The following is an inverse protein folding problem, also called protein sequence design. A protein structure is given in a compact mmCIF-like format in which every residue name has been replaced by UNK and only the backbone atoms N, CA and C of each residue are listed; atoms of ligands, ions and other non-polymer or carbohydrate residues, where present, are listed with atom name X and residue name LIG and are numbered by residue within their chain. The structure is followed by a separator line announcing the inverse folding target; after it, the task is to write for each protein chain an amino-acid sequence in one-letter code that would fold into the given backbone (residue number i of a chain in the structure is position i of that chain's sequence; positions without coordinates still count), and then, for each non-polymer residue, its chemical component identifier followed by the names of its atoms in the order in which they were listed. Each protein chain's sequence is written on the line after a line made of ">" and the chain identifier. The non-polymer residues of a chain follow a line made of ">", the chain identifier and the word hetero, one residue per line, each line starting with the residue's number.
data_IF_484465406205
#
_entry.id   IF_484465406205
#
_cell.length_a   1.000
_cell.length_b   1.000
_cell.length_c   1.000
_cell.angle_alpha   90.00
_cell.angle_beta   90.00
_cell.angle_gamma   90.00
#
_symmetry.space_group_name_H-M   'P 1'
#
loop_
_entity.id
_entity.type
_entity.pdbx_description
1 polymer ?
#
# COMPACT_ATOMS: atom_id res chain seq x y z
N UNK A 1 15.78 1.98 0.37
CA UNK A 1 16.67 2.46 1.13
C UNK A 1 16.29 1.94 2.83
N UNK A 2 15.02 2.38 3.08
CA UNK A 2 14.45 2.03 4.74
C UNK A 2 15.04 -0.11 4.91
N UNK A 3 14.07 -0.79 4.03
CA UNK A 3 14.22 -2.16 3.82
C UNK A 3 15.87 -2.27 3.73
N UNK A 4 17.22 -2.00 3.51
CA UNK A 4 18.34 -2.15 3.64
C UNK A 4 18.95 -1.73 5.36
N UNK A 5 17.72 -0.49 5.53
CA UNK A 5 18.61 0.07 6.47
C UNK A 5 18.21 -0.98 7.82
N UNK A 6 16.43 -1.41 7.64
CA UNK A 6 16.65 -2.23 9.30
C UNK A 6 17.20 -3.51 9.47
N UNK A 7 17.38 -4.20 7.60
CA UNK A 7 18.09 -5.58 7.54
C UNK A 7 19.46 -5.65 8.13
N UNK A 8 20.49 -4.44 7.65
CA UNK A 8 21.80 -3.97 8.11
C UNK A 8 21.76 -3.53 9.61
N UNK A 9 21.08 -3.48 9.81
CA UNK A 9 20.97 -2.51 11.89
C UNK A 9 20.17 -3.61 12.74
N UNK A 10 19.75 -4.96 11.82
CA UNK A 10 18.83 -5.31 13.01
C UNK A 10 17.59 -4.94 13.54
N UNK A 11 16.74 -3.98 12.92
CA UNK A 11 16.01 -3.13 13.23
C UNK A 11 14.68 -3.62 13.30
N UNK A 12 14.25 -4.44 12.74
CA UNK A 12 12.84 -5.12 12.62
C UNK A 12 12.03 -5.72 13.83
N UNK A 13 10.71 -5.61 14.04
CA UNK A 13 10.14 -6.58 14.76
C UNK A 13 8.68 -7.47 13.92
N UNK A 14 8.13 -7.48 14.37
CA UNK A 14 6.52 -7.99 13.53
C UNK A 14 6.96 -7.97 11.83
N UNK A 15 6.76 -8.65 11.25
CA UNK A 15 6.63 -8.19 9.59
C UNK A 15 5.89 -7.00 9.48
N UNK A 16 6.05 -6.21 8.55
CA UNK A 16 5.68 -5.18 8.15
C UNK A 16 4.17 -5.54 7.22
N UNK A 17 3.33 -5.07 7.56
CA UNK A 17 1.99 -5.48 6.19
C UNK A 17 1.62 -4.21 5.85
N UNK A 18 1.06 -4.10 4.71
CA UNK A 18 1.01 -3.35 3.22
C UNK A 18 -0.10 -3.61 2.53
N UNK A 19 -0.80 -2.58 2.27
CA UNK A 19 -1.94 -2.56 1.22
C UNK A 19 -1.06 -1.47 -0.19
N UNK A 20 -1.94 -1.74 -1.22
CA UNK A 20 -1.53 -1.00 -2.03
C UNK A 20 -3.02 -0.44 -2.07
N UNK A 21 -3.23 0.97 -2.29
CA UNK A 21 -3.95 2.22 -2.35
C UNK A 21 -3.88 2.75 -4.40
N UNK A 22 -4.98 2.05 -4.93
CA UNK A 22 -5.42 2.80 -6.41
C UNK A 22 -6.10 4.04 -6.07
N UNK A 23 -5.96 5.45 -6.45
CA UNK A 23 -6.62 6.32 -6.70
C UNK A 23 -7.01 6.75 -7.94
N UNK A 24 -7.77 6.90 -8.42
CA UNK A 24 -8.46 8.27 -9.26
C UNK A 24 -9.50 9.63 -9.15
N UNK A 25 -8.96 10.65 -9.79
CA UNK A 25 -9.35 12.03 -9.47
C UNK A 25 -10.73 12.35 -10.27
N UNK A 26 -11.82 12.27 -10.05
CA UNK A 26 -13.00 12.81 -11.36
C UNK A 26 -13.48 14.25 -10.96
N UNK A 27 -13.68 14.97 -12.10
CA UNK A 27 -14.27 15.77 -11.76
C UNK A 27 -15.77 15.63 -12.18
N UNK A 28 -16.87 15.97 -11.60
CA UNK A 28 -18.21 15.30 -11.16
C UNK A 28 -19.12 16.76 -12.13
N UNK A 29 -20.31 16.44 -12.47
CA UNK A 29 -21.54 17.33 -11.99
C UNK A 29 -21.87 17.91 -10.58
N UNK A 30 -21.81 19.09 -10.70
CA UNK A 30 -22.43 19.86 -9.53
C UNK A 30 -23.53 19.55 -8.61
N UNK A 31 -24.37 18.79 -9.86
CA UNK A 31 -26.18 18.75 -8.61
C UNK A 31 -25.72 17.35 -8.15
N UNK A 32 -24.34 16.46 -8.37
CA UNK A 32 -24.06 15.56 -7.80
C UNK A 32 -22.98 15.25 -7.04
N UNK A 33 -22.11 16.51 -6.58
CA UNK A 33 -21.39 16.83 -5.74
C UNK A 33 -21.65 17.51 -4.66
N UNK A 34 -21.43 16.45 -3.17
CA UNK A 34 -21.69 17.03 -2.34
C UNK A 34 -20.06 17.61 -1.01
N UNK A 35 -19.81 18.51 -0.91
CA UNK A 35 -18.27 19.35 -0.47
C UNK A 35 -18.13 18.76 0.54
N UNK A 36 -17.26 17.71 1.23
CA UNK A 36 -16.86 17.81 2.49
C UNK A 36 -17.50 16.52 2.81
N UNK A 37 -18.03 15.36 2.18
CA UNK A 37 -18.96 14.13 2.35
C UNK A 37 -17.94 13.08 1.87
N UNK A 38 -17.43 12.01 3.27
CA UNK A 38 -16.46 11.03 2.98
C UNK A 38 -17.11 9.66 3.27
N UNK A 39 -17.43 8.99 2.24
CA UNK A 39 -17.51 7.58 2.09
C UNK A 39 -16.70 6.31 2.46
N UNK A 40 -16.57 5.78 3.26
CA UNK A 40 -15.90 4.60 3.27
C UNK A 40 -16.95 2.88 2.64
N UNK A 41 -16.18 2.30 1.83
CA UNK A 41 -16.74 1.13 1.76
C UNK A 41 -15.82 -0.23 2.27
N UNK A 42 -17.04 -1.00 2.67
CA UNK A 42 -16.18 -2.60 3.17
C UNK A 42 -17.05 -3.60 2.71
N UNK A 43 -16.26 -4.94 2.08
CA UNK A 43 -17.01 -5.67 0.91
C UNK A 43 -17.04 -5.80 -0.38
N UNK A 44 -17.79 -5.38 -0.89
CA UNK A 44 -17.71 -5.43 -3.12
C UNK A 44 -17.02 -4.48 -2.94
N UNK A 45 -15.85 -4.75 -3.98
CA UNK A 45 -15.68 -6.27 -4.67
C UNK A 45 -15.00 -7.15 -4.32
N UNK A 46 -14.71 -6.63 -3.20
CA UNK A 46 -13.63 -7.73 -2.21
C UNK A 46 -14.44 -9.18 -1.66
N UNK A 47 -14.04 -10.36 -1.71
CA UNK A 47 -14.63 -11.07 -0.77
C UNK A 47 -14.28 -10.76 0.44
N UNK A 48 -14.36 -12.29 1.58
CA UNK A 48 -14.63 -12.58 2.66
C UNK A 48 -13.12 -12.27 2.98
N UNK A 49 -12.81 -13.15 2.43
CA UNK A 49 -11.14 -13.35 3.27
C UNK A 49 -9.74 -12.43 2.21
N UNK A 50 -10.53 -11.55 1.15
CA UNK A 50 -9.31 -10.16 1.48
C UNK A 50 -9.78 -8.72 1.96
N UNK A 51 -8.69 -8.72 2.62
CA UNK A 51 -9.12 -7.27 3.45
C UNK A 51 -8.59 -6.46 2.38
N UNK A 52 -9.54 -5.27 3.03
CA UNK A 52 -9.72 -3.71 1.95
C UNK A 52 -10.63 -3.29 2.00
N UNK A 53 -10.98 -2.14 1.34
CA UNK A 53 -11.78 -1.24 1.58
C UNK A 53 -11.68 0.08 0.79
N UNK A 54 -13.09 0.55 0.31
CA UNK A 54 -13.05 1.57 -1.31
C UNK A 54 -13.31 2.98 -0.26
N UNK A 55 -12.67 3.85 -0.70
CA UNK A 55 -13.33 5.47 -0.51
C UNK A 55 -13.38 6.24 -1.65
N UNK A 56 -14.59 7.66 -1.20
CA UNK A 56 -15.15 8.26 -2.30
C UNK A 56 -15.20 9.62 -1.43
N UNK A 57 -14.36 10.35 -1.55
CA UNK A 57 -14.05 11.98 -1.13
C UNK A 57 -15.02 12.72 -1.78
N UNK A 58 -16.06 13.31 -1.15
CA UNK A 58 -16.08 15.25 -2.20
C UNK A 58 -14.81 15.89 -2.07
N UNK A 59 -14.30 16.65 -2.65
CA UNK A 59 -13.26 17.25 -2.23
C UNK A 59 -13.58 18.53 -2.98
N UNK A 60 -12.33 19.50 -3.28
CA UNK A 60 -12.96 21.42 -3.48
C UNK A 60 -13.00 20.65 -5.27
N UNK A 61 -13.72 22.15 -5.59
CA UNK A 61 -14.01 22.02 -6.96
C UNK A 61 -14.56 21.17 -8.06
N UNK A 62 -16.02 20.65 -7.55
CA UNK A 62 -16.21 19.44 -8.06
C UNK A 62 -15.45 18.40 -8.27
N UNK A 63 -14.41 17.70 -7.34
CA UNK A 63 -13.69 16.83 -7.45
C UNK A 63 -13.82 15.86 -6.48
N UNK A 64 -14.14 14.54 -7.48
CA UNK A 64 -14.19 12.78 -6.33
C UNK A 64 -13.04 12.46 -6.32
N UNK A 65 -12.19 12.17 -5.18
CA UNK A 65 -11.18 11.34 -4.84
C UNK A 65 -11.65 9.68 -4.95
N UNK A 66 -11.81 8.88 -5.59
CA UNK A 66 -12.13 7.59 -5.86
C UNK A 66 -11.13 6.67 -5.68
N UNK A 67 -11.24 5.66 -4.56
CA UNK A 67 -10.00 4.68 -4.50
C UNK A 67 -10.33 3.40 -4.16
N UNK A 68 -9.23 2.18 -3.82
CA UNK A 68 -9.73 1.10 -3.15
C UNK A 68 -8.19 0.60 -2.78
N UNK A 69 -8.36 0.23 -1.65
CA UNK A 69 -6.99 -0.34 -0.99
C UNK A 69 -7.26 -2.02 -1.05
N UNK A 70 -6.08 -2.72 -1.49
CA UNK A 70 -5.69 -4.28 -1.01
C UNK A 70 -4.75 -4.25 -0.66
N UNK A 71 -5.07 -4.77 0.86
CA UNK A 71 -4.01 -5.45 1.51
C UNK A 71 -3.31 -6.63 0.69
N UNK A 72 -1.90 -6.57 0.92
CA UNK A 72 -1.00 -7.35 0.11
C UNK A 72 -0.67 -8.89 1.10
N UNK A 73 -1.26 -9.19 2.23
CA UNK A 73 -1.72 -10.21 2.66
C UNK A 73 -2.97 -11.17 1.71
N UNK A 74 -3.52 -10.73 0.69
CA UNK A 74 -4.64 -11.65 0.10
C UNK A 74 -3.28 -12.55 -0.34
N UNK A 75 -4.31 -13.67 -0.79
CA UNK A 75 -3.96 -15.19 -1.32
C UNK A 75 -4.20 -16.17 -2.20
N UNK A 76 -5.23 -15.40 -3.04
CA UNK A 76 -5.40 -15.47 -4.59
C UNK A 76 -4.05 -15.08 -5.56
N UNK A 77 -3.22 -15.76 -6.38
CA UNK A 77 -2.26 -15.06 -7.46
C UNK A 77 -3.07 -14.48 -8.50
N UNK A 78 -4.21 -14.98 -9.00
CA UNK A 78 -4.96 -14.75 -9.50
C UNK A 78 -5.65 -12.77 -9.56
N UNK A 79 -5.58 -12.46 -8.07
CA UNK A 79 -6.33 -11.15 -8.19
C UNK A 79 -5.52 -10.06 -8.37
N UNK A 80 -6.38 -9.17 -9.13
CA UNK A 80 -5.77 -7.75 -9.92
C UNK A 80 -6.00 -6.60 -8.87
N UNK A 81 -5.49 -6.01 -7.96
CA UNK A 81 -6.09 -4.49 -7.63
C UNK A 81 -6.63 -3.87 -8.15
N UNK A 82 -5.72 -3.69 -9.47
CA UNK A 82 -6.17 -2.76 -10.61
C UNK A 82 -7.84 -3.23 -10.99
N UNK A 83 -7.59 -4.71 -11.56
CA UNK A 83 -9.49 -5.07 -11.74
C UNK A 83 -10.39 -4.79 -10.90
N UNK A 84 -9.93 -5.05 -9.55
CA UNK A 84 -10.98 -5.26 -8.20
C UNK A 84 -11.24 -3.69 -8.24
N UNK A 85 -10.12 -2.13 -8.35
CA UNK A 85 -10.42 -1.39 -8.37
C UNK A 85 -11.80 -0.84 -9.41
N UNK A 86 -11.40 -1.24 -10.83
CA UNK A 86 -12.16 -1.15 -11.75
C UNK A 86 -14.09 -1.56 -11.27
N UNK A 87 -13.86 -2.74 -10.92
CA UNK A 87 -15.05 -3.16 -10.56
C UNK A 87 -15.74 -2.63 -9.21
N UNK A 88 -15.10 -2.17 -8.80
CA UNK A 88 -15.29 -0.67 -7.47
C UNK A 88 -16.00 0.57 -7.82
N UNK A 89 -15.67 0.98 -8.64
CA UNK A 89 -16.59 1.61 -9.55
C UNK A 89 -18.12 1.18 -9.85
N UNK A 90 -18.12 0.46 -10.29
CA UNK A 90 -19.64 -0.30 -10.62
C UNK A 90 -20.31 -0.75 -9.82
N UNK A 91 -20.10 -0.55 -8.37
CA UNK A 91 -20.85 -0.54 -7.66
C UNK A 91 -22.24 0.65 -7.60
N UNK A 92 -23.67 0.26 -7.29
CA UNK A 92 -24.38 1.28 -7.35
C UNK A 92 -24.37 2.08 -6.50
N UNK A 93 -23.99 2.36 -5.73
CA UNK A 93 -23.27 3.67 -4.77
C UNK A 93 -22.19 4.33 -5.79
N UNK A 94 -21.89 3.84 -6.56
CA UNK A 94 -20.71 4.85 -6.73
C UNK A 94 -20.97 5.48 -8.34
N UNK A 95 -21.39 4.77 -9.17
CA UNK A 95 -21.63 4.50 -10.64
C UNK A 95 -22.26 5.28 -10.89
N UNK A 96 -23.36 6.23 -10.33
CA UNK A 96 -24.11 6.94 -10.51
C UNK A 96 -23.11 8.67 -10.31
N UNK A 97 -22.37 8.48 -9.69
CA UNK A 97 -21.43 9.80 -8.58
C UNK A 97 -20.75 9.89 -10.73
N UNK A 98 -20.10 8.94 -11.56
CA UNK A 98 -19.44 9.62 -12.47
C UNK A 98 -19.71 9.10 -13.99
N UNK A 99 -21.32 8.92 -13.67
CA UNK A 99 -21.65 8.98 -15.24
C UNK A 99 -21.66 10.62 -15.46
N UNK A 100 -21.05 10.75 -16.99
CA UNK A 100 -20.77 12.20 -17.00
C UNK A 100 -19.35 12.77 -16.44
N UNK A 101 -18.93 12.35 -15.90
CA UNK A 101 -17.87 12.69 -15.14
C UNK A 101 -16.95 12.68 -16.04
N UNK A 102 -15.34 13.25 -16.01
CA UNK A 102 -14.11 13.37 -16.67
C UNK A 102 -13.13 12.95 -15.87
N UNK A 103 -12.34 11.74 -16.18
CA UNK A 103 -11.58 11.34 -15.20
C UNK A 103 -10.05 12.09 -15.34
N UNK A 104 -9.93 12.89 -14.14
CA UNK A 104 -7.82 14.07 -14.25
C UNK A 104 -7.24 13.28 -14.09
N UNK A 105 -6.78 12.16 -13.42
CA UNK A 105 -5.83 11.96 -12.52
C UNK A 105 -5.88 10.13 -12.15
N UNK A 106 -4.23 9.96 -11.95
CA UNK A 106 -4.62 8.16 -11.43
C UNK A 106 -3.63 7.92 -10.84
N UNK A 107 -3.03 6.98 -9.72
CA UNK A 107 -2.23 6.88 -8.60
C UNK A 107 -2.58 5.43 -8.41
N UNK A 108 -0.84 5.11 -8.12
CA UNK A 108 -1.27 4.37 -6.86
C UNK A 108 0.04 4.26 -5.59
N UNK A 109 -0.04 3.56 -4.62
CA UNK A 109 0.70 3.71 -3.93
C UNK A 109 0.51 2.74 -2.38
N UNK A 110 2.10 1.52 -2.39
CA UNK A 110 1.85 0.79 -1.41
C UNK A 110 1.95 1.95 0.11
N UNK A 111 0.59 1.10 1.30
CA UNK A 111 0.51 1.73 2.47
C UNK A 111 0.81 0.85 3.07
N UNK A 112 1.64 1.35 4.63
CA UNK A 112 1.56 0.40 5.89
C UNK A 112 0.54 0.33 6.66
N UNK A 113 0.88 -1.01 7.15
CA UNK A 113 -0.31 -1.69 7.91
C UNK A 113 -0.30 -2.16 8.45
N UNK A 114 1.15 -2.99 9.61
CA UNK A 114 1.09 -3.58 10.33
C UNK A 114 0.83 -2.86 11.95
N UNK A 115 0.94 -1.67 11.87
CA UNK A 115 0.66 -0.72 12.69
C UNK A 115 1.96 -0.81 13.66
N UNK A 116 1.39 -1.00 15.54
CA UNK A 116 2.38 -0.81 16.59
C UNK A 116 3.05 -1.91 16.15
N UNK A 117 2.75 -3.06 16.54
CA UNK A 117 3.36 -4.50 16.30
C UNK A 117 4.81 -4.27 14.83
N UNK A 118 4.58 -3.59 13.82
CA UNK A 118 5.18 -3.65 12.98
C UNK A 118 6.32 -2.38 13.01
N UNK A 119 6.36 -1.21 14.26
CA UNK A 119 7.23 -0.18 13.86
C UNK A 119 8.33 -0.71 14.29
N UNK A 120 9.67 -0.78 13.97
CA UNK A 120 10.98 -1.05 13.95
C UNK A 120 11.73 -0.52 15.22
N UNK A 121 12.57 -0.50 15.51
CA UNK A 121 13.70 0.28 16.42
C UNK A 121 13.75 1.62 15.84
N UNK A 122 13.84 2.71 16.33
CA UNK A 122 13.42 3.99 14.68
C UNK A 122 15.06 4.86 14.93
N UNK A 123 16.05 4.18 15.81
CA UNK A 123 17.25 5.00 15.44
C UNK A 123 18.59 3.71 15.43
N UNK A 124 19.32 4.01 14.63
CA UNK A 124 20.78 3.39 14.81
C UNK A 124 21.87 4.88 14.58
N UNK A 125 23.12 3.98 14.34
CA UNK A 125 24.38 4.73 14.24
C UNK A 125 24.39 5.66 13.62
N UNK A 126 23.97 7.40 13.32
CA UNK A 126 24.46 8.05 12.62
C UNK A 126 22.48 8.18 11.77
N UNK A 127 21.53 7.84 12.20
CA UNK A 127 20.47 8.12 11.66
C UNK A 127 19.54 7.38 12.07
N UNK A 128 17.58 7.60 11.67
CA UNK A 128 16.60 7.06 12.30
C UNK A 128 15.78 7.41 11.07
N UNK A 129 14.66 6.42 11.59
CA UNK A 129 13.20 6.27 10.59
C UNK A 129 12.09 7.33 11.14
N UNK A 130 11.65 7.82 10.11
CA UNK A 130 10.13 8.47 10.81
C UNK A 130 9.51 8.45 9.44
N UNK A 131 8.00 8.74 9.78
CA UNK A 131 6.92 8.70 9.01
C UNK A 131 6.46 7.63 8.48
N UNK A 132 5.63 7.22 7.23
CA UNK A 132 5.56 6.05 6.74
C UNK A 132 6.67 4.86 6.82
N UNK A 133 7.92 4.87 6.74
CA UNK A 133 8.90 4.29 6.54
C UNK A 133 9.10 3.38 7.49
N UNK A 134 8.91 4.57 9.27
CA UNK A 134 8.56 3.99 10.62
C UNK A 134 7.49 2.73 10.37
N UNK A 135 6.11 2.86 9.70
CA UNK A 135 5.20 2.37 9.85
C UNK A 135 3.93 3.05 10.45
N UNK A 136 3.70 3.91 10.93
CA UNK A 136 3.34 5.20 11.66
C UNK A 136 2.01 5.16 11.41
N UNK A 137 1.14 4.37 10.55
CA UNK A 137 -0.27 4.33 9.83
C UNK A 137 -1.16 3.89 10.68
N UNK A 138 -1.94 4.81 11.04
CA UNK A 138 -3.49 4.09 11.62
C UNK A 138 -4.18 3.47 10.66
N UNK A 139 -4.32 2.47 10.66
CA UNK A 139 -4.81 1.60 8.92
C UNK A 139 -6.27 1.64 9.70
N UNK A 140 -7.21 1.33 10.93
CA UNK A 140 -8.73 1.53 11.03
C UNK A 140 -9.10 2.97 10.10
N UNK A 141 -8.66 4.23 10.89
CA UNK A 141 -8.97 5.45 10.29
C UNK A 141 -8.33 5.65 8.70
N UNK A 142 -7.47 5.01 8.15
CA UNK A 142 -6.47 5.37 6.62
C UNK A 142 -6.20 6.64 6.80
N UNK A 143 -4.72 6.63 8.19
CA UNK A 143 -4.66 8.01 8.20
C UNK A 143 -3.08 7.75 8.86
N UNK A 144 -1.88 8.28 8.16
CA UNK A 144 -0.81 8.54 8.87
C UNK A 144 -0.07 9.93 8.33
N UNK A 145 -0.81 10.41 7.86
CA UNK A 145 -0.06 11.90 7.83
C UNK A 145 0.24 12.61 8.64
N UNK A 146 -0.70 13.19 9.77
CA UNK A 146 -0.44 13.06 10.71
C UNK A 146 0.79 12.89 11.39
N UNK A 147 1.18 11.65 11.44
CA UNK A 147 1.43 10.85 12.18
C UNK A 147 3.07 10.97 11.83
N UNK A 148 3.33 10.57 10.53
CA UNK A 148 4.35 11.21 9.83
C UNK A 148 4.95 12.45 10.16
N UNK A 149 4.09 13.57 10.05
CA UNK A 149 4.18 15.11 10.14
C UNK A 149 4.84 15.00 12.11
N UNK A 150 4.11 14.68 13.10
CA UNK A 150 4.54 14.25 14.69
C UNK A 150 5.86 13.54 14.13
N UNK A 151 5.99 12.44 13.92
CA UNK A 151 7.49 12.01 13.75
C UNK A 151 8.79 12.19 13.19
N UNK A 152 7.88 13.44 12.65
CA UNK A 152 9.59 14.44 12.00
C UNK A 152 9.50 15.06 13.20
N UNK A 153 8.54 16.46 13.89
CA UNK A 153 8.96 17.13 15.07
C UNK A 153 9.44 16.31 16.11
N UNK A 154 8.88 14.65 16.48
CA UNK A 154 10.04 14.24 17.73
C UNK A 154 11.53 13.98 17.20
N UNK A 155 11.62 13.75 16.07
CA UNK A 155 12.66 13.64 15.46
C UNK A 155 13.95 14.93 15.40
N UNK A 156 13.52 16.21 15.35
CA UNK A 156 13.58 16.96 14.82
C UNK A 156 14.36 17.60 16.57
N UNK A 157 13.60 17.44 17.32
CA UNK A 157 13.97 17.79 19.09
C UNK A 157 14.86 16.81 19.97
N UNK A 158 15.04 15.44 18.89
CA UNK A 158 16.09 14.59 19.31
C UNK A 158 17.30 14.46 18.92
N UNK A 159 17.20 15.28 17.47
CA UNK A 159 18.49 15.57 16.85
C UNK A 159 18.77 16.95 17.22
N UNK A 160 18.13 17.49 17.83
CA UNK A 160 18.71 18.92 18.04
C UNK A 160 19.45 19.03 19.37
N UNK A 161 18.90 18.21 20.44
CA UNK A 161 19.31 17.64 21.88
C UNK A 161 21.26 17.11 21.52
N UNK A 162 20.89 16.56 20.71
CA UNK A 162 22.49 15.76 20.17
C UNK A 162 23.39 16.53 20.15
N UNK A 163 22.77 17.49 18.92
CA UNK A 163 23.96 18.39 18.20
C UNK A 163 24.44 19.51 19.80
N UNK A 164 23.26 20.36 20.46
CA UNK A 164 23.55 21.20 21.51
C UNK A 164 24.67 20.25 23.06
N UNK A 165 24.03 18.83 22.65
CA UNK A 165 25.00 18.40 23.32
C UNK A 165 26.80 17.87 22.10
N UNK A 166 27.01 18.50 21.74
CA UNK A 166 28.00 17.98 20.47
C UNK A 166 28.20 16.84 20.16
N UNK A 167 27.38 15.85 20.29
CA UNK A 167 27.69 14.80 19.94
C UNK A 167 27.53 14.43 18.16
N UNK A 168 28.21 13.66 17.98
CA UNK A 168 28.20 13.44 16.21
C UNK A 168 28.42 11.87 16.21
N UNK A 169 27.92 11.18 14.91
CA UNK A 169 27.51 9.60 14.34
C UNK A 169 27.67 9.04 15.06
N UNK A 170 26.59 9.15 16.23
CA UNK A 170 26.28 8.23 17.22
C UNK A 170 24.85 8.14 17.01
N UNK A 171 24.40 6.97 18.18
CA UNK A 171 22.94 5.99 18.24
C UNK A 171 22.42 7.60 19.49
N UNK A 172 21.59 8.09 18.77
CA UNK A 172 20.61 9.24 20.01
C UNK A 172 19.43 8.05 20.23
N UNK A 173 20.25 7.62 21.58
CA UNK A 173 19.25 6.38 22.24
C UNK A 173 17.78 7.03 22.80
N UNK A 174 17.37 7.66 22.94
CA UNK A 174 16.11 8.30 23.53
C UNK A 174 15.62 9.16 22.19
N UNK A 175 15.73 8.70 20.95
CA UNK A 175 15.32 9.23 19.94
C UNK A 175 13.56 8.27 20.03
N UNK A 176 13.29 7.40 19.35
CA UNK A 176 11.84 6.89 19.84
C UNK A 176 10.90 7.65 20.75
N UNK A 177 11.75 7.65 22.06
CA UNK A 177 11.06 8.49 22.85
C UNK A 177 10.62 9.71 22.86
N UNK A 178 11.49 10.69 21.77
CA UNK A 178 10.83 11.92 21.82
C UNK A 178 9.67 11.50 20.72
N UNK A 179 10.05 10.67 19.64
CA UNK A 179 8.81 10.25 18.35
C UNK A 179 7.83 10.22 19.29
N UNK A 180 7.71 8.94 20.24
CA UNK A 180 6.34 8.74 20.88
C UNK A 180 5.73 9.87 21.59
N UNK A 181 6.66 10.79 22.52
CA UNK A 181 6.33 11.59 23.46
C UNK A 181 4.72 12.75 22.32
N UNK A 182 4.79 12.67 21.07
CA UNK A 182 4.42 13.62 20.24
C UNK A 182 2.65 13.07 20.27
N UNK A 183 2.38 11.41 20.83
CA UNK A 183 0.85 11.24 21.17
C UNK A 183 0.85 9.77 19.83
N UNK A 184 2.00 9.81 19.02
CA UNK A 184 1.53 8.47 18.24
C UNK A 184 1.27 7.07 18.68
N UNK A 185 2.36 7.07 19.74
CA UNK A 185 2.32 5.58 20.61
C UNK A 185 1.00 5.07 20.69
N UNK A 186 0.12 6.44 21.81
CA UNK A 186 -1.39 6.27 22.32
C UNK A 186 -2.00 6.18 21.41
N UNK A 187 -1.88 6.90 20.00
CA UNK A 187 -2.72 6.40 19.06
C UNK A 187 -2.86 5.23 18.20
N UNK A 188 -1.51 4.44 17.97
CA UNK A 188 -0.91 2.82 17.33
C UNK A 188 -1.56 2.01 18.43
N UNK A 189 -1.04 1.92 19.66
CA UNK A 189 -1.16 1.29 20.55
C UNK A 189 -2.96 0.40 20.45
N UNK A 190 -4.01 1.95 20.97
CA UNK A 190 -5.48 1.34 20.56
C UNK A 190 -6.12 0.95 19.37
N UNK A 191 -5.24 1.20 18.76
CA UNK A 191 -5.73 -0.04 17.21
C UNK A 191 -4.78 -1.06 17.27
N UNK A 192 -3.99 -1.62 17.79
CA UNK A 192 -2.72 -2.49 17.44
C UNK A 192 -3.46 -3.68 17.10
N UNK A 193 -4.58 -4.04 17.44
CA UNK A 193 -5.22 -5.45 17.16
C UNK A 193 -5.95 -5.47 16.42
N UNK A 194 -6.48 -4.76 15.45
CA UNK A 194 -7.40 -4.49 14.19
C UNK A 194 -6.78 -5.08 13.58
N UNK A 195 -5.57 -4.66 12.43
CA UNK A 195 -5.13 -5.58 11.11
C UNK A 195 -5.08 -6.95 11.33
N UNK A 196 -4.71 -7.65 13.09
CA UNK A 196 -3.98 -9.07 13.26
C UNK A 196 -5.68 -9.78 13.12
N UNK A 197 -6.60 -9.19 13.67
CA UNK A 197 -7.90 -9.49 14.11
C UNK A 197 -8.52 -9.72 12.49
N UNK A 198 -8.54 -8.35 11.36
CA UNK A 198 -9.30 -8.79 10.29
C UNK A 198 -8.30 -10.07 9.23
N UNK A 199 -7.27 -9.93 9.59
CA UNK A 199 -6.09 -11.09 8.66
C UNK A 199 -6.72 -12.60 9.19
N UNK A 200 -7.51 -12.66 10.59
CA UNK A 200 -7.31 -13.92 11.39
C UNK A 200 -8.91 -14.34 10.65
N UNK A 201 -9.95 -13.67 10.98
CA UNK A 201 -11.51 -13.79 10.85
C UNK A 201 -11.95 -13.31 9.40
N UNK A 202 -11.17 -12.90 8.59
CA UNK A 202 -11.95 -12.26 7.36
C UNK A 202 -12.14 -10.93 7.65
N UNK A 203 -12.74 -10.59 6.61
CA UNK A 203 -13.83 -9.02 6.84
C UNK A 203 -14.91 -9.04 7.56
N UNK A 204 -15.58 -10.13 7.41
CA UNK A 204 -16.83 -9.97 8.43
C UNK A 204 -16.96 -10.39 9.93
N UNK A 205 -16.42 -11.15 10.22
CA UNK A 205 -15.73 -11.54 11.98
C UNK A 205 -15.13 -10.19 12.25
N UNK A 206 -13.80 -10.48 11.51
CA UNK A 206 -13.30 -9.54 11.69
C UNK A 206 -13.14 -8.31 11.82
N UNK A 207 -14.17 -7.77 11.32
CA UNK A 207 -14.87 -6.21 11.53
C UNK A 207 -15.27 -6.15 12.74
N UNK A 208 -16.21 -7.15 12.87
CA UNK A 208 -17.21 -7.37 14.26
C UNK A 208 -16.16 -7.30 15.42
N UNK A 209 -15.00 -8.16 15.41
CA UNK A 209 -14.00 -8.36 16.43
C UNK A 209 -13.45 -6.86 16.71
N UNK A 210 -12.83 -6.48 15.53
CA UNK A 210 -12.18 -5.00 15.72
C UNK A 210 -13.37 -4.00 16.21
N UNK A 211 -14.31 -3.74 15.98
CA UNK A 211 -15.49 -2.77 16.21
C UNK A 211 -15.42 -3.10 18.18
N UNK A 212 -15.74 -4.72 18.48
CA UNK A 212 -16.03 -4.78 20.07
C UNK A 212 -14.59 -4.45 20.66
N UNK A 213 -13.67 -4.94 20.27
CA UNK A 213 -11.91 -4.84 20.53
C UNK A 213 -11.97 -2.91 20.97
N UNK A 214 -12.09 -2.04 19.82
CA UNK A 214 -12.24 -0.93 19.72
C UNK A 214 -12.70 -0.14 21.21
N UNK A 215 -14.17 -0.24 20.74
CA UNK A 215 -14.74 0.02 21.82
C UNK A 215 -14.70 -0.40 23.30
N UNK A 216 -14.05 -1.69 23.69
CA UNK A 216 -13.44 -1.90 24.97
C UNK A 216 -12.40 -1.07 24.98
N UNK A 217 -11.63 -0.61 24.54
CA UNK A 217 -10.50 -0.26 24.48
C UNK A 217 -10.35 1.23 25.08
N UNK A 218 -11.86 1.93 24.20
CA UNK A 218 -12.65 3.13 24.18
C UNK A 218 -13.11 3.13 25.73
N UNK A 219 -13.59 2.45 26.15
CA UNK A 219 -14.57 2.38 27.19
C UNK A 219 -13.12 2.55 28.52
N UNK A 220 -12.90 1.39 28.47
CA UNK A 220 -11.63 1.15 29.58
C UNK A 220 -10.34 1.27 30.00
N UNK A 221 -9.92 2.13 28.77
CA UNK A 221 -8.42 2.62 28.40
C UNK A 221 -7.81 1.82 27.75
N UNK A 222 -8.02 0.69 27.10
CA UNK A 222 -6.98 -0.86 27.19
C UNK A 222 -8.00 -1.71 26.57
N UNK A 223 -7.25 -2.21 25.22
CA UNK A 223 -7.47 -3.49 25.03
C UNK A 223 -7.46 -4.90 26.02
N UNK A 224 -8.59 -5.67 25.79
CA UNK A 224 -8.49 -6.78 26.48
C UNK A 224 -7.68 -8.38 25.77
N UNK A 225 -7.42 -7.76 24.65
CA UNK A 225 -6.90 -8.81 24.37
C UNK A 225 -5.25 -8.44 24.00
N UNK A 226 -4.53 -9.52 24.46
CA UNK A 226 -3.24 -9.47 24.11
C UNK A 226 -2.77 -9.12 22.91
N UNK A 227 -1.70 -8.16 23.08
CA UNK A 227 -0.65 -7.25 21.88
C UNK A 227 -0.96 -9.10 20.31
N UNK A 228 -1.89 -9.08 19.47
CA UNK A 228 -1.96 -9.94 18.54
C UNK A 228 -1.00 -9.94 17.15
N UNK A 229 -0.45 -11.05 17.22
CA UNK A 229 0.63 -11.15 16.29
C UNK A 229 0.57 -11.16 14.46
N UNK A 230 0.92 -10.69 13.72
CA UNK A 230 0.94 -10.64 12.17
C UNK A 230 1.00 -12.16 11.70
N UNK A 231 1.89 -12.88 11.89
CA UNK A 231 2.40 -13.91 11.80
C UNK A 231 3.46 -14.07 9.90
N UNK A 232 3.05 -14.40 8.68
CA UNK A 232 3.71 -14.48 8.28
C UNK A 232 3.67 -13.16 7.28
N UNK A 233 5.32 -12.66 6.54
CA UNK A 233 5.17 -11.52 5.98
C UNK A 233 3.67 -11.52 4.47
N UNK A 234 3.70 -10.13 3.77
CA UNK A 234 2.83 -10.11 2.61
C UNK A 234 2.77 -11.30 1.57
N UNK A 235 4.35 -11.24 1.27
CA UNK A 235 4.84 -12.28 0.27
C UNK A 235 4.73 -13.30 0.20
N UNK A 236 4.82 -14.50 1.40
CA UNK A 236 4.48 -15.47 1.73
C UNK A 236 3.34 -15.89 2.31
N UNK A 237 1.89 -15.32 1.05
CA UNK A 237 0.73 -15.43 1.58
C UNK A 237 0.28 -16.26 0.39
N UNK A 238 0.30 -15.82 -0.53
CA UNK A 238 -0.14 -16.73 -2.08
C UNK A 238 -0.08 -18.10 -1.64
N UNK A 239 -1.36 -18.41 -2.24
CA UNK A 239 -1.36 -19.83 -2.49
C UNK A 239 -0.79 -20.36 -4.20
N UNK A 240 -0.66 -21.62 -4.54
CA UNK A 240 -0.66 -22.06 -5.46
C UNK A 240 -1.57 -22.00 -6.46
N UNK A 241 -1.35 -21.51 -7.62
CA UNK A 241 -2.08 -21.49 -9.06
C UNK A 241 -3.33 -22.52 -8.88
N UNK A 242 -2.55 -23.40 -8.62
CA UNK A 242 -3.61 -24.98 -9.09
C UNK A 242 -4.81 -25.04 -7.85
N UNK A 243 -4.46 -24.45 -6.87
CA UNK A 243 -5.58 -24.42 -5.51
C UNK A 243 -6.58 -23.32 -5.80
N UNK A 244 -6.44 -22.59 -5.89
CA UNK A 244 -7.41 -21.07 -6.71
C UNK A 244 -8.14 -21.24 -7.64
N UNK A 245 -9.73 -20.49 -7.85
CA UNK A 245 -10.18 -20.43 -9.06
C UNK A 245 -9.51 -19.19 -9.64
N UNK A 246 -9.36 -18.99 -10.85
CA UNK A 246 -8.93 -18.10 -11.65
C UNK A 246 -9.81 -16.93 -12.20
N UNK A 247 -9.97 -15.95 -11.24
CA UNK A 247 -10.19 -14.46 -11.73
C UNK A 247 -10.31 -14.41 -13.00
N UNK A 248 -11.06 -13.67 -13.64
CA UNK A 248 -11.66 -13.27 -14.78
C UNK A 248 -12.17 -11.50 -14.38
N UNK A 249 -11.32 -10.60 -15.08
CA UNK A 249 -11.99 -9.26 -15.27
C UNK A 249 -12.69 -8.78 -16.43
N UNK A 250 -13.72 -8.21 -16.36
CA UNK A 250 -14.35 -8.20 -17.76
C UNK A 250 -13.63 -6.90 -18.68
N UNK A 251 -13.58 -6.46 -20.26
CA UNK A 251 -12.70 -5.60 -20.87
C UNK A 251 -13.48 -4.60 -20.02
N UNK A 252 -12.85 -3.28 -20.18
CA UNK A 252 -13.14 -1.87 -19.42
C UNK A 252 -13.89 -1.58 -20.42
N UNK A 253 -15.34 -0.52 -20.71
CA UNK A 253 -15.98 0.34 -21.32
C UNK A 253 -15.32 1.45 -21.42
N UNK A 254 -14.29 2.15 -21.32
CA UNK A 254 -13.44 3.34 -21.46
C UNK A 254 -14.65 4.97 -20.83
N UNK A 255 -15.52 4.53 -20.35
CA UNK A 255 -16.13 5.37 -19.70
C UNK A 255 -16.39 5.56 -17.87
N UNK A 256 -16.64 4.20 -17.11
CA UNK A 256 -16.66 3.89 -15.78
C UNK A 256 -15.31 3.50 -15.43
N UNK A 257 -15.32 2.27 -16.14
CA UNK A 257 -13.91 1.42 -16.46
C UNK A 257 -12.95 1.53 -17.63
N UNK A 258 -11.24 1.52 -17.11
CA UNK A 258 -10.21 1.57 -17.95
C UNK A 258 -9.08 0.73 -17.89
N UNK A 259 -8.89 0.61 -19.11
CA UNK A 259 -7.62 -0.24 -18.87
C UNK A 259 -6.41 0.01 -18.28
N UNK A 260 -5.41 -0.65 -17.84
CA UNK A 260 -4.06 0.03 -17.13
C UNK A 260 -3.33 0.96 -18.14
N UNK A 261 -2.99 0.66 -19.16
CA UNK A 261 -2.42 1.74 -19.90
C UNK A 261 -2.93 3.52 -19.89
N UNK A 262 -4.23 3.41 -20.61
CA UNK A 262 -5.08 4.84 -20.38
C UNK A 262 -4.38 5.53 -19.03
N UNK A 263 -4.86 4.48 -17.81
CA UNK A 263 -4.71 4.85 -16.60
C UNK A 263 -3.30 5.39 -16.36
N UNK A 264 -2.27 5.05 -16.64
CA UNK A 264 -0.40 5.27 -16.39
C UNK A 264 -0.75 6.70 -17.34
N UNK A 265 -1.21 6.61 -18.34
CA UNK A 265 -1.04 7.52 -19.02
C UNK A 265 -1.35 9.06 -17.95
N UNK A 266 -2.53 9.08 -17.21
CA UNK A 266 -3.14 9.85 -16.43
C UNK A 266 -2.39 10.25 -15.20
N UNK A 267 -1.17 9.03 -14.64
CA UNK A 267 -0.09 9.09 -13.55
C UNK A 267 0.99 10.23 -14.35
N UNK A 268 0.86 11.02 -15.29
CA UNK A 268 1.68 12.15 -16.09
C UNK A 268 3.02 11.38 -15.64
N UNK A 269 3.44 10.27 -15.84
CA UNK A 269 5.17 9.48 -15.71
C UNK A 269 6.18 10.72 -16.70
N UNK A 270 7.12 10.32 -16.17
CA UNK A 270 8.16 10.81 -17.10
C UNK A 270 9.49 9.70 -16.90
N UNK A 271 10.33 9.30 -17.58
CA UNK A 271 11.50 8.78 -17.21
C UNK A 271 11.99 8.77 -18.88
N UNK A 272 13.50 9.03 -18.66
CA UNK A 272 13.82 8.61 -19.67
C UNK A 272 14.31 7.16 -20.07
N UNK A 273 14.37 6.45 -21.62
CA UNK A 273 14.29 5.20 -22.10
C UNK A 273 15.09 4.58 -21.77
N UNK A 274 16.35 5.34 -21.83
CA UNK A 274 17.95 5.04 -21.55
C UNK A 274 18.58 4.57 -20.49
N UNK A 275 17.85 4.89 -19.25
CA UNK A 275 18.14 5.09 -18.09
C UNK A 275 17.87 3.39 -17.67
N UNK A 276 19.19 3.42 -16.63
CA UNK A 276 19.02 1.61 -15.83
C UNK A 276 17.65 1.25 -15.70
N UNK A 277 17.26 0.37 -15.51
CA UNK A 277 16.10 -0.50 -15.01
C UNK A 277 15.88 -0.66 -13.70
N UNK A 278 15.55 0.32 -13.06
CA UNK A 278 15.28 0.71 -11.40
C UNK A 278 15.16 -0.43 -11.31
N UNK A 279 14.38 -1.54 -11.49
CA UNK A 279 13.47 -2.66 -10.65
C UNK A 279 14.55 -4.27 -11.07
N UNK A 280 15.00 -4.38 -10.35
CA UNK A 280 16.23 -5.12 -10.76
C UNK A 280 15.99 -6.62 -10.11
N UNK A 281 16.26 -7.62 -10.75
CA UNK A 281 16.40 -9.11 -10.52
C UNK A 281 17.25 -9.49 -9.71
N UNK A 282 17.44 -9.87 -8.53
CA UNK A 282 18.22 -11.08 -7.88
C UNK A 282 18.69 -11.74 -8.94
N UNK A 283 17.72 -12.83 -9.88
CA UNK A 283 17.61 -13.98 -10.86
C UNK A 283 16.45 -13.74 -11.65
N UNK A 284 16.90 -13.14 -12.81
CA UNK A 284 16.21 -13.14 -14.12
C UNK A 284 15.20 -14.54 -14.95
N UNK A 285 15.86 -15.61 -14.16
CA UNK A 285 15.23 -16.94 -14.76
C UNK A 285 13.75 -17.40 -14.09
N UNK A 286 13.52 -16.66 -12.28
CA UNK A 286 12.86 -17.19 -11.36
C UNK A 286 11.20 -16.47 -11.90
N UNK A 287 11.46 -15.72 -12.20
CA UNK A 287 9.57 -15.32 -12.71
C UNK A 287 8.86 -16.51 -13.67
N UNK A 288 10.09 -17.18 -14.89
CA UNK A 288 9.45 -18.21 -15.76
C UNK A 288 9.90 -19.26 -14.96
N UNK A 289 10.57 -19.97 -14.53
CA UNK A 289 11.45 -20.98 -13.71
C UNK A 289 10.69 -21.46 -12.39
N UNK A 290 9.94 -20.39 -11.55
CA UNK A 290 9.72 -20.50 -10.56
C UNK A 290 8.08 -20.18 -10.30
N UNK A 291 7.93 -18.98 -10.34
CA UNK A 291 6.93 -17.92 -10.28
C UNK A 291 5.82 -18.05 -11.29
N UNK A 292 5.67 -18.79 -12.59
CA UNK A 292 5.04 -18.92 -13.35
C UNK A 292 4.18 -20.43 -13.14
N UNK A 293 4.97 -21.37 -13.10
CA UNK A 293 4.42 -22.94 -12.65
C UNK A 293 3.73 -23.06 -11.55
N UNK A 294 4.29 -22.02 -10.35
CA UNK A 294 3.47 -21.99 -8.98
C UNK A 294 2.94 -20.98 -8.99
N UNK A 295 2.47 -20.49 -9.28
CA UNK A 295 1.37 -18.88 -8.96
C UNK A 295 0.80 -18.20 -10.02
N UNK A 296 1.70 -18.21 -11.55
CA UNK A 296 1.16 -18.01 -12.72
C UNK A 296 1.42 -17.01 -13.09
N UNK A 297 2.41 -16.46 -12.43
CA UNK A 297 3.38 -15.04 -12.43
C UNK A 297 2.71 -14.00 -12.18
N UNK A 298 2.52 -14.22 -10.82
CA UNK A 298 1.27 -12.44 -10.24
C UNK A 298 2.11 -11.18 -10.15
N UNK A 299 3.04 -11.13 -10.82
CA UNK A 299 3.20 -9.41 -11.21
C UNK A 299 2.96 -8.88 -11.97
N UNK A 300 2.37 -9.25 -13.07
CA UNK A 300 1.52 -8.17 -13.79
C UNK A 300 0.10 -7.78 -13.55
N UNK A 301 -0.21 -8.84 -12.48
CA UNK A 301 -1.71 -8.27 -12.06
C UNK A 301 -1.72 -7.56 -10.34
N UNK A 302 -0.47 -7.77 -9.92
CA UNK A 302 -0.24 -6.99 -8.52
C UNK A 302 0.09 -5.57 -8.68
N UNK A 303 1.05 -5.59 -10.49
CA UNK A 303 1.43 -4.17 -10.39
C UNK A 303 0.45 -3.62 -11.21
N UNK A 304 0.06 -2.01 -10.63
CA UNK A 304 -1.26 -1.19 -10.82
C UNK A 304 -1.13 -0.66 -12.18
N UNK A 305 0.24 -0.65 -12.80
CA UNK A 305 0.73 0.06 -14.28
C UNK A 305 1.15 -0.22 -15.09
N UNK A 306 1.10 -1.88 -15.26
CA UNK A 306 1.26 -2.96 -16.23
C UNK A 306 2.87 -2.79 -16.61
N UNK A 307 4.04 -3.05 -15.42
CA UNK A 307 5.24 -2.99 -15.72
C UNK A 307 5.81 -4.20 -15.89
N UNK A 308 5.20 -5.23 -15.59
CA UNK A 308 5.47 -6.61 -16.12
C UNK A 308 4.69 -7.31 -17.21
N UNK A 309 5.34 -8.24 -17.84
CA UNK A 309 4.44 -8.97 -18.67
C UNK A 309 5.30 -10.60 -18.91
N UNK A 310 4.29 -11.28 -19.07
CA UNK A 310 4.65 -12.84 -19.60
C UNK A 310 4.31 -12.94 -21.01
N UNK A 311 5.45 -12.33 -21.97
CA UNK A 311 5.34 -12.57 -23.45
C UNK A 311 5.64 -14.33 -23.87
N UNK A 312 5.06 -13.98 -25.18
CA UNK A 312 5.57 -15.32 -25.68
C UNK A 312 6.33 -15.37 -26.97
N UNK A 313 7.92 -15.90 -26.92
CA UNK A 313 8.49 -15.73 -28.35
C UNK A 313 9.28 -17.09 -28.60
N UNK A 314 9.01 -17.33 -29.65
CA UNK A 314 9.59 -18.72 -30.07
C UNK A 314 9.12 -19.74 -29.51
N UNK A 315 7.98 -19.45 -28.90
CA UNK A 315 6.76 -20.37 -28.67
C UNK A 315 7.27 -20.87 -26.71
N UNK A 316 8.64 -20.21 -26.30
CA UNK A 316 8.85 -20.19 -25.04
C UNK A 316 8.51 -18.61 -24.14
N UNK A 317 7.90 -18.96 -22.86
CA UNK A 317 7.08 -17.51 -21.92
C UNK A 317 8.89 -16.98 -22.02
N UNK A 318 8.59 -15.66 -22.27
CA UNK A 318 9.45 -14.63 -21.73
C UNK A 318 8.94 -13.40 -20.62
N UNK A 319 9.58 -13.13 -19.32
CA UNK A 319 9.35 -12.05 -18.77
C UNK A 319 9.94 -10.92 -19.35
N UNK A 320 9.14 -10.06 -19.15
CA UNK A 320 9.59 -8.78 -19.64
C UNK A 320 9.51 -7.07 -18.73
N UNK A 321 10.49 -6.12 -18.69
CA UNK A 321 9.53 -5.21 -17.37
C UNK A 321 9.82 -4.05 -18.43
N UNK A 322 8.72 -3.21 -18.44
CA UNK A 322 8.93 -2.08 -18.76
C UNK A 322 8.81 -0.63 -17.95
N UNK A 323 9.72 -0.73 -17.45
CA UNK A 323 10.36 0.16 -16.39
C UNK A 323 9.92 1.93 -16.40
N UNK A 324 9.68 2.32 -17.73
CA UNK A 324 9.25 3.30 -18.26
C UNK A 324 7.42 3.68 -17.55
N UNK A 325 6.68 2.30 -17.31
CA UNK A 325 5.46 2.60 -16.66
C UNK A 325 5.18 2.60 -14.92
N UNK A 326 6.34 2.71 -14.77
CA UNK A 326 6.45 2.43 -13.04
C UNK A 326 6.23 3.73 -12.28
N UNK A 327 5.15 3.61 -11.97
CA UNK A 327 4.40 4.51 -10.46
C UNK A 327 4.98 4.50 -9.29
N UNK A 328 5.87 4.18 -9.32
CA UNK A 328 6.98 4.07 -8.07
C UNK A 328 6.34 3.50 -6.59
N UNK A 329 5.17 2.33 -6.90
CA UNK A 329 4.07 2.14 -5.54
C UNK A 329 4.83 0.96 -4.83
N UNK A 330 6.10 0.83 -5.22
CA UNK A 330 6.46 -0.18 -4.44
C UNK A 330 6.09 -1.59 -4.13
N UNK A 331 5.00 -1.63 -4.74
CA UNK A 331 4.22 -3.18 -4.14
C UNK A 331 5.25 -4.32 -4.59
N UNK A 332 5.87 -4.15 -6.33
CA UNK A 332 6.28 -5.34 -6.39
C UNK A 332 7.36 -5.81 -5.81
N UNK A 333 8.06 -5.01 -4.74
CA UNK A 333 9.48 -5.44 -3.86
C UNK A 333 8.50 -5.82 -2.60
N UNK A 334 7.13 -5.57 -2.15
CA UNK A 334 6.42 -6.44 -1.08
C UNK A 334 5.89 -7.22 -1.32
N UNK A 335 5.44 -7.79 -2.60
CA UNK A 335 4.65 -8.83 -2.93
C UNK A 335 4.85 -9.97 -3.92
N UNK A 336 6.07 -9.39 -4.58
CA UNK A 336 6.71 -10.81 -5.48
C UNK A 336 7.15 -12.23 -4.11
N UNK A 337 6.67 -13.24 -4.65
CA UNK A 337 6.73 -14.28 -3.83
C UNK A 337 7.73 -15.05 -3.57
N UNK A 338 8.54 -14.59 -4.09
CA UNK A 338 10.38 -14.83 -4.38
C UNK A 338 10.73 -13.87 -3.98
N UNK A 339 10.33 -12.75 -3.66
CA UNK A 339 11.56 -11.95 -2.99
C UNK A 339 12.69 -11.30 -3.94
N UNK A 340 12.60 -11.47 -5.10
CA UNK A 340 13.72 -12.12 -5.98
C UNK A 340 13.66 -10.20 -7.04
N UNK A 341 12.55 -9.63 -6.99
CA UNK A 341 12.53 -7.65 -7.08
C UNK A 341 12.99 -7.38 -6.03
N UNK A 342 14.08 -6.06 -6.39
CA UNK A 342 14.36 -5.31 -5.89
C UNK A 342 14.30 -3.46 -6.55
N UNK A 343 12.86 -2.53 -6.09
CA UNK A 343 13.05 -1.80 -6.67
C UNK A 343 14.15 -0.45 -5.91
N UNK A 344 14.95 -0.15 -6.31
CA UNK A 344 15.54 0.92 -6.49
C UNK A 344 15.08 2.20 -7.08
N UNK A 345 15.37 3.63 -6.02
CA UNK A 345 15.56 5.06 -7.31
C UNK A 345 16.37 5.16 -8.51
N UNK A 346 15.07 5.32 -9.61
CA UNK A 346 15.64 5.86 -11.00
C UNK A 346 16.39 7.08 -10.83
N UNK A 347 16.66 7.47 -11.68
CA UNK A 347 17.06 8.95 -11.99
C UNK A 347 16.34 10.20 -11.69
N UNK A 348 17.50 11.26 -10.45
CA UNK A 348 16.32 12.17 -9.97
C UNK A 348 15.59 12.43 -11.05
N UNK A 349 14.19 13.09 -11.02
CA UNK A 349 13.25 13.25 -11.64
C UNK A 349 12.35 12.49 -12.49
N UNK A 350 13.04 11.50 -12.72
CA UNK A 350 11.55 10.26 -13.09
C UNK A 350 10.89 9.72 -12.24
N UNK A 351 9.66 9.24 -12.48
CA UNK A 351 8.89 8.69 -12.00
C UNK A 351 7.02 9.11 -12.54
N UNK A 352 6.41 9.33 -11.37
CA UNK A 352 4.89 10.12 -11.69
C UNK A 352 5.09 11.41 -11.02
N UNK A 353 4.43 12.12 -12.08
CA UNK A 353 4.45 13.74 -11.78
C UNK A 353 2.23 13.71 -11.21
N UNK A 354 2.40 13.54 -10.28
CA UNK A 354 1.08 13.22 -9.84
C UNK A 354 0.48 14.92 -9.70
N UNK A 355 -0.91 14.80 -10.26
CA UNK A 355 -1.63 16.28 -10.33
C UNK A 355 -2.68 15.82 -9.25
N UNK A 356 -2.68 16.84 -8.26
CA UNK A 356 -3.85 16.92 -6.98
C UNK A 356 -4.08 16.01 -6.68
N UNK A 357 -3.05 14.81 -6.40
CA UNK A 357 -3.35 13.00 -5.82
C UNK A 357 -2.86 13.34 -4.22
#
# INVERSE_FOLDING_TARGET
>A
LAKKIIGDFDLANEPQKYGLGIKEIWEIPADRHQPGKVDHYLGFPLDNATAGGGFVYHAEDNKLYVGLVTYLDYADPTLSPFGEFQRFKQHPSVAPLLEGATRISYGARALTAGGWQSIPNLAFPGGGLIGCSAGFMNAPRLKAIHNAILSGIGAADAVTDAINAGRQHDLIADYAEHIFRTGIAKELQGVANAKPLWSRFGTVLGSLAIGADLWISTIFGRSPLKLTKHGKPDFAKLKPIASVTPRTYPKPDGKLTFDRASSVFLANLAHDEDQPVHLRLADPAIPIRANLPRFGEPAPLYCPAGVYEVAEEGGESVFRIHAANCVHCKTCDIKDPAQNITWVPPEGGSGPNYSGM
#
